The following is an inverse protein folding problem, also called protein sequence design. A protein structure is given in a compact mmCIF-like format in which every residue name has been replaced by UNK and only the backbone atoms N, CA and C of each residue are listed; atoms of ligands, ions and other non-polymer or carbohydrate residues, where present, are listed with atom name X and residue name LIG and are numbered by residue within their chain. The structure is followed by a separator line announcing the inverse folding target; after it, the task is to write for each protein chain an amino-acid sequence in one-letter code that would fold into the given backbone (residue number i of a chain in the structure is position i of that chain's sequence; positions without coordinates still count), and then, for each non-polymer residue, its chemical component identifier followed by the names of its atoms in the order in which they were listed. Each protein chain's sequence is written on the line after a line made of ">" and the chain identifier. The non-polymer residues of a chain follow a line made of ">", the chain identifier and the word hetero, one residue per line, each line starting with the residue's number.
data_IF_458956981748
#
_entry.id   IF_458956981748
#
_cell.length_a   1.000
_cell.length_b   1.000
_cell.length_c   1.000
_cell.angle_alpha   90.00
_cell.angle_beta   90.00
_cell.angle_gamma   90.00
#
_symmetry.space_group_name_H-M   'P 1'
#
loop_
_entity.id
_entity.type
_entity.pdbx_description
1 polymer ?
#
# COMPACT_ATOMS: atom_id res chain seq x y z
N UNK A 1 -1.14 4.11 -10.86
CA UNK A 1 -0.28 3.74 -12.27
C UNK A 1 0.35 2.50 -11.69
N UNK A 2 0.55 0.81 -11.92
CA UNK A 2 1.00 0.17 -11.88
C UNK A 2 2.63 0.26 -11.82
N UNK A 3 3.33 -0.09 -10.42
CA UNK A 3 4.92 -0.34 -10.49
C UNK A 3 5.34 -1.30 -11.74
N UNK A 4 6.57 -0.96 -11.90
CA UNK A 4 6.97 -1.88 -13.07
C UNK A 4 7.35 -3.01 -13.11
N UNK A 5 7.33 -3.80 -11.23
CA UNK A 5 8.41 -4.96 -11.07
C UNK A 5 6.36 -6.05 -11.40
N UNK A 6 5.49 -5.35 -11.01
CA UNK A 6 3.96 -5.78 -11.05
C UNK A 6 3.51 -5.82 -12.31
N UNK A 7 4.35 -5.25 -13.58
CA UNK A 7 4.26 -5.13 -15.17
C UNK A 7 4.44 -7.15 -15.95
N UNK A 8 3.10 -7.68 -16.29
CA UNK A 8 3.43 -8.75 -16.75
C UNK A 8 3.44 -8.95 -18.54
N UNK A 9 4.52 -9.44 -19.07
CA UNK A 9 4.94 -9.24 -20.62
C UNK A 9 5.46 -10.41 -20.97
N UNK A 10 5.56 -10.43 -22.26
CA UNK A 10 6.38 -11.94 -22.40
C UNK A 10 7.17 -10.95 -24.06
N UNK A 11 8.06 -11.63 -24.33
CA UNK A 11 8.73 -11.52 -25.48
C UNK A 11 8.60 -12.02 -26.85
N UNK A 12 8.26 -11.68 -28.08
CA UNK A 12 7.65 -12.03 -29.18
C UNK A 12 9.05 -11.67 -30.27
N UNK A 13 9.78 -11.95 -30.83
CA UNK A 13 11.01 -11.91 -31.41
C UNK A 13 11.41 -10.27 -30.68
N UNK A 14 11.09 -9.49 -31.59
CA UNK A 14 11.60 -8.08 -31.17
C UNK A 14 10.42 -7.41 -30.44
N UNK A 15 9.20 -7.92 -30.60
CA UNK A 15 7.88 -7.38 -29.94
C UNK A 15 7.73 -7.17 -28.14
N UNK A 16 7.32 -6.83 -27.45
CA UNK A 16 6.80 -6.76 -25.93
C UNK A 16 5.58 -6.91 -26.29
N UNK A 17 5.11 -8.16 -25.60
CA UNK A 17 3.30 -8.22 -25.91
C UNK A 17 3.03 -8.27 -24.49
N UNK A 18 2.02 -7.25 -23.77
CA UNK A 18 1.72 -7.36 -22.86
C UNK A 18 0.48 -8.53 -22.42
N UNK A 19 0.77 -9.15 -21.29
CA UNK A 19 0.10 -10.01 -20.70
C UNK A 19 -1.24 -9.75 -20.13
N UNK A 20 -2.08 -9.77 -20.84
CA UNK A 20 -3.71 -9.73 -20.47
C UNK A 20 -4.09 -10.59 -19.17
N UNK A 21 -4.92 -10.29 -18.60
CA UNK A 21 -5.50 -10.79 -17.19
C UNK A 21 -7.02 -11.37 -17.86
N UNK A 22 -7.22 -12.80 -17.64
CA UNK A 22 -8.16 -13.61 -18.02
C UNK A 22 -9.42 -12.65 -17.18
N UNK A 23 -10.69 -12.87 -17.41
CA UNK A 23 -11.82 -12.69 -16.39
C UNK A 23 -12.66 -13.62 -16.34
N UNK A 24 -11.99 -14.41 -15.87
CA UNK A 24 -12.64 -15.98 -15.07
C UNK A 24 -13.11 -15.98 -14.09
N UNK A 25 -13.60 -17.09 -13.13
CA UNK A 25 -14.23 -17.14 -12.28
C UNK A 25 -13.20 -16.73 -10.75
N UNK A 26 -12.13 -16.85 -11.20
CA UNK A 26 -10.90 -17.88 -10.03
C UNK A 26 -10.06 -15.99 -9.93
N UNK A 27 -9.90 -15.11 -11.01
CA UNK A 27 -9.35 -13.69 -11.00
C UNK A 27 -11.15 -12.78 -10.40
N UNK A 28 -12.25 -13.18 -10.76
CA UNK A 28 -13.28 -12.32 -10.23
C UNK A 28 -13.13 -12.60 -8.79
N UNK A 29 -12.91 -13.82 -7.98
CA UNK A 29 -13.12 -14.24 -6.60
C UNK A 29 -11.71 -13.57 -6.04
N UNK A 30 -10.89 -13.75 -6.77
CA UNK A 30 -9.71 -12.51 -6.10
C UNK A 30 -10.00 -11.25 -6.09
N UNK A 31 -10.40 -10.61 -6.97
CA UNK A 31 -10.72 -9.38 -7.09
C UNK A 31 -12.07 -8.92 -5.78
N UNK A 32 -13.00 -9.53 -5.91
CA UNK A 32 -14.06 -9.26 -4.62
C UNK A 32 -13.45 -9.41 -3.75
N UNK A 33 -12.46 -10.60 -3.30
CA UNK A 33 -11.61 -10.72 -1.72
C UNK A 33 -11.17 -9.60 -1.33
N UNK A 34 -10.48 -8.84 -2.25
CA UNK A 34 -9.38 -7.54 -2.21
C UNK A 34 -10.34 -6.64 -2.03
N UNK A 35 -11.35 -6.25 -2.68
CA UNK A 35 -12.74 -5.00 -2.32
C UNK A 35 -13.54 -5.29 -1.24
N UNK A 36 -13.43 -6.25 -1.09
CA UNK A 36 -14.55 -6.66 0.76
C UNK A 36 -13.18 -6.49 1.47
N UNK A 37 -12.18 -6.87 1.73
CA UNK A 37 -10.97 -6.27 2.69
C UNK A 37 -10.71 -5.18 2.68
N UNK A 38 -10.53 -4.03 1.45
CA UNK A 38 -10.79 -2.36 1.83
C UNK A 38 -12.22 -2.16 2.24
N UNK A 39 -12.88 -2.42 1.88
CA UNK A 39 -14.10 -1.71 1.99
C UNK A 39 -14.62 -2.10 4.14
N UNK A 40 -14.02 -3.46 4.58
CA UNK A 40 -14.10 -3.18 5.93
C UNK A 40 -13.15 -2.98 6.61
N UNK A 41 -11.87 -2.93 5.73
CA UNK A 41 -10.75 -1.97 6.26
C UNK A 41 -10.95 -0.78 6.53
N UNK A 42 -12.28 0.24 6.52
CA UNK A 42 -12.46 1.60 6.91
C UNK A 42 -12.56 1.73 8.31
N UNK A 43 -12.03 3.03 8.25
CA UNK A 43 -12.19 3.73 10.03
C UNK A 43 -11.36 2.85 10.54
N UNK A 44 -10.29 1.94 10.09
CA UNK A 44 -8.95 1.47 10.18
C UNK A 44 -7.78 1.99 10.06
N UNK A 45 -6.61 1.40 10.43
CA UNK A 45 -5.80 2.59 9.82
C UNK A 45 -5.13 1.63 8.81
N UNK A 46 -4.13 2.43 7.93
CA UNK A 46 -3.60 1.76 6.95
C UNK A 46 -2.40 0.87 6.95
N UNK A 47 -2.03 1.18 8.15
CA UNK A 47 -1.30 -0.24 8.81
C UNK A 47 -1.83 -1.49 8.47
N UNK A 48 -3.33 -1.75 9.21
CA UNK A 48 -3.49 -2.71 9.48
C UNK A 48 -4.09 -3.29 7.96
N UNK A 49 -4.73 -2.42 6.95
CA UNK A 49 -4.76 -2.85 5.98
C UNK A 49 -3.88 -3.56 5.37
N UNK A 50 -2.52 -3.25 5.55
CA UNK A 50 -1.46 -3.43 4.87
C UNK A 50 -1.21 -4.64 5.30
N UNK A 51 -1.11 -5.02 6.69
CA UNK A 51 -0.80 -6.56 7.01
C UNK A 51 -1.88 -7.40 6.68
N UNK A 52 -2.85 -7.23 6.98
CA UNK A 52 -3.94 -8.28 6.25
C UNK A 52 -3.79 -8.17 4.37
N UNK A 53 -2.82 -7.20 3.94
CA UNK A 53 -2.88 -7.31 2.27
C UNK A 53 -1.63 -8.39 2.29
N UNK A 54 -0.55 -8.34 3.42
CA UNK A 54 1.01 -9.34 3.42
C UNK A 54 0.27 -10.40 3.67
N UNK A 55 -0.42 -10.90 4.75
CA UNK A 55 -1.19 -12.11 4.78
C UNK A 55 -1.74 -12.78 3.92
N UNK A 56 -2.87 -12.11 3.26
CA UNK A 56 -3.38 -12.55 1.75
C UNK A 56 -2.90 -13.18 0.81
N UNK A 57 -1.35 -12.27 0.83
CA UNK A 57 -0.24 -12.30 -0.32
C UNK A 57 -0.01 -14.08 -0.17
N UNK A 58 0.26 -14.02 1.14
CA UNK A 58 1.54 -15.19 1.29
C UNK A 58 0.64 -16.74 1.49
N UNK A 59 -0.72 -16.35 0.94
CA UNK A 59 -1.47 -17.94 1.05
C UNK A 59 -1.64 -18.24 -0.51
N UNK A 60 -1.08 -17.75 -1.73
CA UNK A 60 -1.47 -18.63 -2.90
C UNK A 60 -0.28 -17.95 -3.95
N UNK A 61 -0.38 -18.87 -5.34
CA UNK A 61 0.82 -18.56 -5.84
C UNK A 61 0.29 -17.20 -7.10
N UNK A 62 -0.86 -16.57 -6.73
CA UNK A 62 -0.91 -15.31 -7.31
C UNK A 62 -1.18 -13.93 -6.91
N UNK A 63 0.08 -13.79 -6.18
CA UNK A 63 0.63 -12.82 -5.20
C UNK A 63 0.97 -11.76 -6.33
N UNK A 64 1.39 -12.18 -7.72
CA UNK A 64 1.20 -10.99 -8.28
C UNK A 64 0.01 -10.35 -8.74
N UNK A 65 -0.97 -11.08 -8.93
CA UNK A 65 -1.98 -10.41 -9.48
C UNK A 65 -2.85 -9.90 -8.18
N UNK A 66 -2.93 -10.30 -6.45
CA UNK A 66 -3.12 -10.03 -5.40
C UNK A 66 -2.37 -8.72 -4.98
N UNK A 67 -0.98 -8.11 -5.39
CA UNK A 67 -0.15 -7.38 -5.60
C UNK A 67 -0.58 -6.02 -6.50
N UNK A 68 -1.12 -6.84 -7.85
CA UNK A 68 -1.11 -5.42 -8.75
C UNK A 68 -2.85 -4.93 -8.51
N UNK A 69 -3.90 -5.58 -7.94
CA UNK A 69 -5.23 -5.75 -7.55
C UNK A 69 -5.05 -4.46 -6.47
N UNK A 70 -4.20 -4.90 -5.82
CA UNK A 70 -4.10 -3.98 -4.19
C UNK A 70 -3.11 -2.50 -4.43
N UNK A 71 -2.72 -2.49 -5.21
CA UNK A 71 -1.72 -1.72 -5.75
C UNK A 71 -2.80 -0.82 -6.11
N UNK A 72 -3.75 -1.08 -7.29
CA UNK A 72 -4.94 -0.42 -7.78
C UNK A 72 -5.91 0.18 -6.50
N UNK A 73 -6.21 -0.29 -6.04
CA UNK A 73 -7.59 -0.13 -4.87
C UNK A 73 -6.74 1.09 -4.22
N UNK A 74 -5.45 0.84 -3.52
CA UNK A 74 -4.36 1.73 -2.70
C UNK A 74 -4.58 3.12 -3.40
N UNK A 75 -4.63 3.25 -4.55
CA UNK A 75 -4.32 4.30 -5.10
C UNK A 75 -5.52 5.21 -5.04
N UNK A 76 -5.38 6.64 -4.95
CA UNK A 76 -6.16 7.51 -4.71
C UNK A 76 -7.47 7.79 -5.39
N UNK A 77 -7.33 6.74 -6.68
CA UNK A 77 -8.49 6.74 -7.49
C UNK A 77 -9.68 6.12 -6.65
N UNK A 78 -8.96 5.05 -6.04
CA UNK A 78 -10.24 4.21 -5.02
C UNK A 78 -10.61 4.16 -3.64
N UNK A 79 -9.30 5.27 -3.18
CA UNK A 79 -8.75 5.00 -1.64
C UNK A 79 -9.16 6.26 -0.94
N UNK A 80 -9.80 6.98 -0.35
CA UNK A 80 -8.78 8.16 0.17
C UNK A 80 -8.16 7.70 1.95
N UNK A 81 -7.35 8.22 2.09
CA UNK A 81 -6.79 7.83 3.50
C UNK A 81 -6.27 9.43 4.05
N UNK A 82 -6.72 9.65 4.96
CA UNK A 82 -6.88 11.13 5.60
C UNK A 82 -6.28 10.56 7.04
N UNK A 83 -5.14 11.97 7.47
CA UNK A 83 -4.47 12.10 8.31
C UNK A 83 -5.48 12.59 9.56
N UNK A 84 -5.64 11.92 10.32
CA UNK A 84 -6.52 11.91 11.65
C UNK A 84 -5.93 12.89 12.48
N UNK A 85 -5.82 13.80 13.05
CA UNK A 85 -4.30 14.66 13.70
C UNK A 85 -4.97 16.07 14.09
N UNK A 86 -4.74 16.56 15.24
CA UNK A 86 -5.41 17.64 15.78
C UNK A 86 -4.13 19.16 15.14
N UNK A 87 -3.11 18.37 15.06
CA UNK A 87 -1.80 19.32 14.07
C UNK A 87 -1.54 18.62 13.72
N UNK A 88 -0.91 19.61 12.40
CA UNK A 88 -0.08 19.41 11.37
C UNK A 88 0.80 18.24 12.13
N UNK A 89 1.03 16.34 11.32
CA UNK A 89 2.52 16.06 12.08
C UNK A 89 3.46 16.39 11.71
N UNK A 90 3.78 17.13 10.66
CA UNK A 90 5.30 17.45 10.91
C UNK A 90 5.47 18.67 11.42
N UNK A 91 5.17 19.43 12.02
CA UNK A 91 5.02 20.27 12.98
C UNK A 91 5.20 19.79 14.43
N UNK A 92 4.48 18.89 14.19
CA UNK A 92 4.48 17.93 16.07
C UNK A 92 5.58 17.32 16.02
N UNK A 93 5.91 16.81 14.73
CA UNK A 93 7.56 15.91 14.97
C UNK A 93 8.45 16.74 15.39
N UNK A 94 8.61 17.96 14.49
CA UNK A 94 9.08 19.23 14.83
C UNK A 94 9.76 19.38 16.17
N UNK A 95 8.46 19.83 16.48
CA UNK A 95 8.61 20.46 18.15
C UNK A 95 8.91 19.42 19.00
N UNK A 96 8.57 18.18 18.88
CA UNK A 96 8.58 16.85 20.00
C UNK A 96 10.08 17.00 19.87
N UNK A 97 10.56 16.22 18.31
CA UNK A 97 12.06 16.54 18.55
C UNK A 97 12.90 17.34 18.86
N UNK A 98 12.79 18.70 18.75
CA UNK A 98 13.36 20.17 19.24
C UNK A 98 13.46 19.90 20.70
N UNK A 99 12.61 19.01 21.41
CA UNK A 99 12.10 19.35 22.55
C UNK A 99 12.86 18.10 23.18
N UNK A 100 13.13 17.00 22.61
CA UNK A 100 13.90 16.07 23.42
C UNK A 100 15.43 16.22 23.20
N UNK A 101 15.79 17.05 21.99
CA UNK A 101 17.12 16.71 21.73
C UNK A 101 17.59 17.96 22.93
N UNK A 102 17.13 19.02 22.93
CA UNK A 102 17.27 20.22 24.53
C UNK A 102 17.79 19.42 25.71
N UNK A 103 16.68 18.15 25.99
CA UNK A 103 16.89 17.21 27.02
C UNK A 103 18.15 16.03 26.90
N UNK A 104 17.98 15.60 26.14
CA UNK A 104 19.40 14.20 25.52
C UNK A 104 20.33 15.34 25.63
N UNK A 105 20.74 16.35 24.81
CA UNK A 105 21.92 16.88 25.11
C UNK A 105 22.40 17.85 26.23
N UNK A 106 21.65 17.80 27.24
CA UNK A 106 22.77 18.31 28.68
C UNK A 106 23.75 18.59 28.75
N UNK A 107 25.11 18.63 27.50
CA UNK A 107 26.75 19.06 27.55
C UNK A 107 26.16 20.46 26.56
N UNK A 108 26.16 21.38 27.66
CA UNK A 108 26.19 22.82 27.90
C UNK A 108 27.29 22.91 26.38
N UNK A 109 27.07 23.63 25.24
CA UNK A 109 28.03 24.20 24.60
C UNK A 109 28.19 25.55 25.09
N UNK A 110 29.77 25.81 25.83
CA UNK A 110 30.30 26.87 25.91
C UNK A 110 30.06 28.08 25.34
#
# INVERSE_FOLDING_TARGET
>A
MLPTDLLSHRYSGEEIVPKRLAIDAQTRAIAHELISLFQNAKDHTRGELNRQLQELEGESTDYRLKRGLAHLLTSDTFSCFETISPLDPLTLRQRVFALSAQRAGGVSAT
#
